data_IF_177627483251
#
_entry.id   IF_177627483251
#
_cell.length_a   1.000
_cell.length_b   1.000
_cell.length_c   1.000
_cell.angle_alpha   90.00
_cell.angle_beta   90.00
_cell.angle_gamma   90.00
#
_symmetry.space_group_name_H-M   'P 1'
#
loop_
_entity.id
_entity.type
_entity.pdbx_description
1 polymer ?
#
# COMPACT_ATOMS: atom_id res chain seq x y z
N UNK A 1 10.37 6.50 -82.90
CA UNK A 1 11.43 5.74 -82.16
C UNK A 1 12.55 5.83 -82.05
N UNK A 2 13.27 6.64 -81.24
CA UNK A 2 14.04 5.35 -80.64
C UNK A 2 14.21 5.63 -79.14
N UNK A 3 14.89 4.97 -78.28
CA UNK A 3 15.69 4.65 -77.13
C UNK A 3 14.74 5.13 -75.52
N UNK A 4 14.99 3.81 -75.02
CA UNK A 4 15.25 3.77 -73.50
C UNK A 4 16.43 4.67 -73.41
N UNK A 5 16.66 5.74 -72.31
CA UNK A 5 17.75 6.14 -72.06
C UNK A 5 17.70 5.63 -70.12
N UNK A 6 18.00 4.61 -69.82
CA UNK A 6 18.71 4.42 -67.96
C UNK A 6 19.78 4.97 -68.13
N UNK A 7 19.63 5.98 -67.20
CA UNK A 7 20.85 6.60 -66.25
C UNK A 7 20.74 6.33 -65.32
N UNK A 8 21.59 5.16 -65.11
CA UNK A 8 22.07 4.66 -63.14
C UNK A 8 22.98 5.70 -63.50
N UNK A 9 22.52 6.82 -62.36
CA UNK A 9 23.68 7.28 -61.28
C UNK A 9 23.29 8.59 -60.98
N UNK A 10 21.95 8.16 -60.08
CA UNK A 10 21.89 9.03 -58.62
C UNK A 10 21.79 7.99 -57.52
N UNK A 11 22.35 8.58 -56.70
CA UNK A 11 22.25 8.14 -55.13
C UNK A 11 20.83 8.62 -54.84
N UNK A 12 19.86 7.76 -54.93
CA UNK A 12 18.59 8.20 -54.82
C UNK A 12 19.29 8.05 -52.95
N UNK A 13 19.25 9.17 -52.17
CA UNK A 13 18.99 9.33 -51.08
C UNK A 13 17.57 9.15 -50.77
N UNK A 14 16.97 8.08 -50.50
CA UNK A 14 15.77 7.65 -49.92
C UNK A 14 15.56 9.07 -48.75
N UNK A 15 14.40 9.48 -49.37
CA UNK A 15 14.70 10.90 -48.10
C UNK A 15 13.38 10.06 -47.06
N UNK A 16 14.18 10.36 -45.58
CA UNK A 16 13.31 9.79 -44.28
C UNK A 16 11.82 9.94 -44.50
N UNK A 17 10.97 10.79 -45.76
CA UNK A 17 9.53 10.91 -45.83
C UNK A 17 9.24 9.80 -46.00
N UNK A 18 9.60 8.62 -46.96
CA UNK A 18 8.93 7.04 -47.58
C UNK A 18 9.08 6.36 -46.31
N UNK A 19 10.09 6.35 -45.50
CA UNK A 19 10.04 5.65 -44.29
C UNK A 19 8.85 5.71 -43.37
N UNK A 20 8.07 7.36 -43.17
CA UNK A 20 7.37 7.33 -42.41
C UNK A 20 5.68 7.36 -42.91
N UNK A 21 5.21 7.30 -43.66
CA UNK A 21 4.42 7.60 -44.60
C UNK A 21 3.53 6.03 -43.61
N UNK A 22 3.14 5.39 -43.89
CA UNK A 22 2.62 3.83 -43.59
C UNK A 22 2.98 3.39 -41.79
N UNK A 23 3.64 4.65 -40.77
CA UNK A 23 3.70 4.59 -39.79
C UNK A 23 2.77 4.49 -38.78
N UNK A 24 2.42 4.16 -37.71
CA UNK A 24 1.49 4.66 -36.54
C UNK A 24 2.72 5.13 -35.88
N UNK A 25 2.41 6.86 -35.65
CA UNK A 25 3.05 7.46 -35.06
C UNK A 25 2.25 8.20 -34.14
N UNK A 26 1.94 7.70 -32.93
CA UNK A 26 0.80 8.39 -32.48
C UNK A 26 1.53 9.61 -31.21
N UNK A 27 1.69 10.10 -30.18
CA UNK A 27 0.99 11.20 -28.94
C UNK A 27 -0.06 10.54 -27.75
N UNK A 28 0.31 10.15 -26.72
CA UNK A 28 -0.86 9.11 -26.06
C UNK A 28 -0.75 10.94 -25.16
N UNK A 29 -2.13 11.17 -24.86
CA UNK A 29 -2.51 12.74 -24.66
C UNK A 29 -3.77 12.57 -23.80
N UNK A 30 -3.78 13.72 -22.53
CA UNK A 30 -4.84 13.86 -21.85
C UNK A 30 -5.87 14.82 -21.88
N UNK A 31 -7.23 14.79 -21.92
CA UNK A 31 -7.95 15.52 -23.01
C UNK A 31 -8.22 16.73 -22.46
N UNK A 32 -7.80 17.33 -20.75
CA UNK A 32 -7.63 18.54 -20.11
C UNK A 32 -6.53 18.50 -19.97
N UNK A 33 -5.92 19.93 -20.26
CA UNK A 33 -4.39 20.59 -19.46
C UNK A 33 -4.75 20.39 -18.57
N UNK A 34 -3.60 20.43 -17.36
CA UNK A 34 -2.89 20.08 -16.15
C UNK A 34 -3.37 20.81 -15.04
N UNK A 35 -4.59 21.86 -15.34
CA UNK A 35 -4.98 22.47 -14.38
C UNK A 35 -6.37 22.20 -14.12
N UNK A 36 -7.00 21.70 -14.99
CA UNK A 36 -8.29 20.96 -15.00
C UNK A 36 -8.65 19.55 -15.45
N UNK A 37 -7.42 18.79 -15.23
CA UNK A 37 -7.80 17.33 -15.31
C UNK A 37 -7.90 16.48 -13.57
N UNK A 38 -9.23 16.37 -13.70
CA UNK A 38 -9.65 15.13 -12.37
C UNK A 38 -9.62 13.97 -13.23
N UNK A 39 -9.62 12.95 -12.34
CA UNK A 39 -9.94 11.40 -12.40
C UNK A 39 -10.08 10.94 -11.43
N UNK A 40 -11.44 11.12 -11.44
CA UNK A 40 -12.39 10.37 -10.15
C UNK A 40 -12.05 11.17 -8.94
N UNK A 41 -12.13 12.42 -9.47
CA UNK A 41 -12.07 13.39 -8.25
C UNK A 41 -10.71 13.75 -7.66
N UNK A 42 -9.36 12.83 -8.51
CA UNK A 42 -8.36 13.05 -7.99
C UNK A 42 -7.44 14.14 -9.06
N UNK A 43 -6.71 14.88 -8.80
CA UNK A 43 -6.45 15.98 -9.58
C UNK A 43 -4.96 15.42 -10.59
N UNK A 44 -4.61 15.81 -11.84
CA UNK A 44 -3.38 15.49 -11.88
C UNK A 44 -2.86 16.75 -11.84
N UNK A 45 -1.67 16.91 -11.93
CA UNK A 45 -0.26 17.60 -11.46
C UNK A 45 1.06 17.42 -12.27
N UNK A 46 2.10 18.34 -12.26
CA UNK A 46 3.52 17.99 -13.00
C UNK A 46 4.11 16.92 -11.73
N UNK A 47 4.61 16.29 -12.52
CA UNK A 47 5.89 15.49 -11.53
C UNK A 47 7.00 16.23 -11.49
N UNK A 48 7.53 16.08 -9.97
CA UNK A 48 8.74 17.09 -9.84
C UNK A 48 10.14 15.67 -9.20
N UNK A 49 11.34 16.72 -10.29
CA UNK A 49 12.14 15.90 -8.85
C UNK A 49 12.83 16.22 -7.39
N UNK A 50 14.04 15.38 -7.57
CA UNK A 50 14.24 15.23 -6.04
C UNK A 50 14.79 17.05 -6.05
N UNK A 51 14.56 17.51 -6.76
CA UNK A 51 15.35 18.84 -6.11
C UNK A 51 14.07 20.46 -6.42
N UNK A 52 12.74 19.63 -6.84
CA UNK A 52 11.48 20.63 -7.09
C UNK A 52 11.12 21.22 -8.37
N UNK A 53 12.24 20.52 -8.78
CA UNK A 53 12.15 20.96 -10.61
C UNK A 53 10.88 20.04 -11.73
N UNK A 54 10.16 20.23 -11.94
CA UNK A 54 9.50 19.61 -13.19
C UNK A 54 10.40 18.55 -14.24
N UNK A 55 9.80 17.23 -13.60
CA UNK A 55 10.20 16.61 -15.10
C UNK A 55 9.80 16.31 -16.11
N UNK A 56 11.09 16.65 -16.83
CA UNK A 56 10.90 16.46 -18.38
C UNK A 56 10.99 14.87 -19.09
N UNK A 57 10.79 14.73 -20.28
CA UNK A 57 10.36 13.32 -20.84
C UNK A 57 11.11 13.79 -22.62
N UNK A 58 11.92 12.94 -22.95
CA UNK A 58 12.16 13.39 -24.40
C UNK A 58 11.55 11.74 -24.84
N UNK A 59 10.28 12.10 -25.99
CA UNK A 59 9.93 11.29 -26.93
C UNK A 59 10.87 10.94 -28.00
N UNK A 60 10.10 10.32 -28.87
CA UNK A 60 10.85 9.21 -29.98
C UNK A 60 11.00 10.36 -31.15
N UNK A 61 12.19 10.53 -31.62
CA UNK A 61 12.65 11.45 -32.47
C UNK A 61 11.90 11.63 -33.73
N UNK A 62 10.70 10.47 -34.56
CA UNK A 62 10.05 10.64 -35.43
C UNK A 62 8.80 11.36 -35.27
N UNK A 63 8.86 11.45 -33.81
CA UNK A 63 7.32 12.63 -33.32
C UNK A 63 7.67 13.81 -33.98
N UNK A 64 6.95 14.45 -34.28
CA UNK A 64 6.93 15.73 -34.43
C UNK A 64 7.20 16.99 -33.56
N UNK A 65 8.23 17.70 -33.70
CA UNK A 65 9.17 18.55 -32.73
C UNK A 65 8.59 19.00 -31.42
N UNK A 66 7.16 19.72 -31.76
CA UNK A 66 6.39 20.15 -30.37
C UNK A 66 5.83 19.05 -29.66
N UNK A 67 6.19 17.60 -30.10
CA UNK A 67 5.47 16.36 -28.98
C UNK A 67 6.90 15.67 -28.47
N UNK A 68 7.99 16.48 -29.13
CA UNK A 68 9.89 15.69 -28.69
C UNK A 68 9.84 15.68 -27.18
N UNK A 69 9.24 16.72 -26.69
CA UNK A 69 9.82 17.41 -25.49
C UNK A 69 8.29 17.36 -24.51
N UNK A 70 8.12 16.88 -23.41
CA UNK A 70 7.35 17.33 -22.81
C UNK A 70 7.30 16.60 -21.14
N UNK A 71 6.16 17.48 -20.73
CA UNK A 71 6.33 17.46 -18.82
C UNK A 71 5.62 16.04 -18.46
N UNK A 72 6.51 15.58 -17.77
CA UNK A 72 5.15 14.65 -17.13
C UNK A 72 4.60 14.35 -16.00
N UNK A 73 3.33 13.99 -15.90
CA UNK A 73 2.07 14.30 -15.48
C UNK A 73 2.41 12.91 -14.68
N UNK A 74 1.92 13.52 -13.21
CA UNK A 74 1.69 12.87 -12.11
C UNK A 74 0.47 12.45 -11.82
N UNK A 75 -0.09 11.53 -11.45
CA UNK A 75 -1.55 11.01 -10.93
C UNK A 75 -0.94 10.53 -9.28
N UNK A 76 -1.43 11.19 -8.28
CA UNK A 76 -1.41 10.74 -7.02
C UNK A 76 -2.82 9.98 -6.23
N UNK A 77 -3.01 8.73 -6.00
CA UNK A 77 -3.84 7.95 -5.68
C UNK A 77 -3.80 7.54 -3.85
N UNK A 78 -4.66 7.29 -3.28
CA UNK A 78 -4.87 6.31 -2.18
C UNK A 78 -5.89 5.25 -2.56
N UNK A 79 -6.17 4.90 -3.95
CA UNK A 79 -7.31 4.42 -4.22
C UNK A 79 -6.28 2.66 -4.41
N UNK A 80 -7.07 1.92 -3.79
CA UNK A 80 -6.51 0.28 -5.04
C UNK A 80 -6.59 0.15 -5.87
N UNK A 81 -7.80 0.55 -6.84
CA UNK A 81 -7.88 0.49 -8.26
C UNK A 81 -7.85 1.98 -8.70
N UNK A 82 -7.43 2.08 -10.11
CA UNK A 82 -7.44 3.51 -10.18
C UNK A 82 -7.45 3.34 -12.32
N UNK A 83 -8.43 3.78 -12.85
CA UNK A 83 -8.90 3.91 -13.89
C UNK A 83 -8.15 4.77 -14.66
N UNK A 84 -7.66 5.18 -15.40
CA UNK A 84 -6.52 6.60 -15.91
C UNK A 84 -7.01 6.77 -17.55
N UNK A 85 -7.82 7.67 -18.24
CA UNK A 85 -8.08 7.67 -19.48
C UNK A 85 -6.65 8.27 -19.89
N UNK A 86 -7.13 8.28 -21.46
CA UNK A 86 -6.00 9.08 -21.80
C UNK A 86 -6.42 8.66 -23.47
N UNK A 87 -6.35 10.29 -23.97
CA UNK A 87 -6.74 9.80 -26.21
C UNK A 87 -5.83 9.73 -26.40
N UNK A 88 -5.60 9.26 -27.58
CA UNK A 88 -4.41 8.74 -28.65
C UNK A 88 -4.60 9.88 -30.21
N UNK A 89 -3.80 10.81 -30.19
CA UNK A 89 -3.26 11.54 -30.87
C UNK A 89 -2.57 10.96 -31.72
N UNK A 90 -2.38 12.07 -33.47
CA UNK A 90 -1.55 12.22 -34.39
C UNK A 90 -0.42 12.96 -33.79
N UNK A 91 1.11 11.97 -33.55
CA UNK A 91 2.55 12.59 -32.82
C UNK A 91 3.27 13.26 -34.37
N UNK A 92 2.65 12.64 -35.62
CA UNK A 92 3.29 13.22 -36.73
C UNK A 92 2.62 13.80 -37.71
N UNK A 93 3.02 14.78 -38.39
CA UNK A 93 3.02 15.31 -39.49
C UNK A 93 2.72 14.58 -40.75
N UNK A 94 3.95 13.46 -40.63
CA UNK A 94 3.70 12.94 -41.81
C UNK A 94 3.77 11.84 -41.78
N UNK A 95 3.21 10.69 -41.11
CA UNK A 95 2.14 9.79 -40.35
C UNK A 95 1.05 9.72 -41.46
N UNK A 96 0.83 9.25 -42.47
CA UNK A 96 -0.62 8.87 -43.03
C UNK A 96 -1.61 7.55 -42.53
N UNK A 97 -0.89 6.50 -42.10
CA UNK A 97 -1.50 5.64 -41.37
C UNK A 97 -2.31 6.15 -39.76
N UNK A 98 -3.26 5.37 -39.92
CA UNK A 98 -4.52 5.89 -39.12
C UNK A 98 -4.74 5.22 -37.51
N UNK A 99 -4.05 3.92 -37.52
CA UNK A 99 -4.37 2.93 -36.91
C UNK A 99 -3.13 2.01 -36.37
N UNK A 100 -3.05 1.20 -35.54
CA UNK A 100 -1.65 0.48 -35.19
C UNK A 100 -1.78 -0.15 -33.74
N UNK A 101 -0.56 -0.66 -33.19
CA UNK A 101 -0.83 -1.05 -31.62
C UNK A 101 -0.27 -0.30 -31.30
N UNK A 102 -0.19 -0.51 -29.96
CA UNK A 102 -0.05 0.25 -28.44
C UNK A 102 0.27 -0.46 -27.54
N UNK A 103 1.48 -0.48 -26.42
CA UNK A 103 2.17 -1.36 -25.68
C UNK A 103 2.42 -0.63 -24.62
N UNK A 104 2.00 -0.55 -23.34
CA UNK A 104 2.02 -0.58 -22.12
C UNK A 104 3.14 -1.01 -21.79
N UNK A 105 4.20 -0.33 -20.68
CA UNK A 105 4.90 -1.23 -20.01
C UNK A 105 5.04 -0.35 -18.65
N UNK A 106 5.63 -0.95 -17.55
CA UNK A 106 5.54 -0.43 -16.29
C UNK A 106 6.94 -0.49 -15.67
N UNK A 107 6.97 0.97 -15.34
CA UNK A 107 9.07 0.79 -14.78
C UNK A 107 9.56 0.54 -13.69
N UNK A 108 8.49 -0.55 -12.93
CA UNK A 108 8.74 -1.41 -11.92
C UNK A 108 8.40 -2.95 -12.14
N UNK A 109 8.74 -3.85 -11.50
CA UNK A 109 8.29 -5.54 -11.44
C UNK A 109 7.85 -4.85 -10.32
N UNK A 110 6.90 -4.70 -9.57
CA UNK A 110 6.21 -5.14 -8.06
C UNK A 110 5.64 -5.68 -7.97
N UNK A 111 5.57 -6.91 -7.25
CA UNK A 111 4.39 -8.27 -7.06
C UNK A 111 2.52 -7.50 -6.65
N UNK A 112 3.12 -6.07 -6.24
CA UNK A 112 2.11 -5.23 -5.43
C UNK A 112 1.46 -4.50 -6.36
N UNK A 113 1.60 -4.36 -7.33
CA UNK A 113 1.52 -4.00 -8.64
C UNK A 113 0.93 -4.38 -9.95
N UNK A 114 -0.44 -4.08 -10.42
CA UNK A 114 -1.14 -5.46 -11.33
C UNK A 114 -1.71 -4.35 -12.23
N UNK A 115 -1.35 -4.78 -13.38
CA UNK A 115 -1.66 -3.98 -14.86
C UNK A 115 -2.78 -4.91 -15.45
N UNK A 116 -4.03 -4.43 -15.36
CA UNK A 116 -5.51 -4.66 -15.64
C UNK A 116 -5.38 -4.41 -17.23
N UNK A 117 -4.99 -3.70 -17.66
CA UNK A 117 -5.64 -3.12 -19.36
C UNK A 117 -4.23 -4.35 -20.06
N UNK A 118 -4.40 -4.71 -20.90
CA UNK A 118 -3.85 -5.52 -21.82
C UNK A 118 -2.63 -5.07 -22.11
N UNK A 119 -1.18 -5.63 -22.16
CA UNK A 119 -0.37 -5.30 -22.61
C UNK A 119 0.00 -4.88 -23.24
N UNK A 120 -0.79 -5.09 -24.80
CA UNK A 120 -0.65 -4.76 -26.02
C UNK A 120 -1.96 -4.84 -26.54
N UNK A 121 -2.36 -3.18 -27.63
CA UNK A 121 -3.95 -4.03 -27.74
C UNK A 121 -4.09 -3.09 -29.34
N UNK A 122 -4.49 -3.31 -30.18
CA UNK A 122 -5.01 -2.22 -31.39
C UNK A 122 -5.90 -0.88 -30.99
N UNK A 123 -5.48 -0.05 -31.90
CA UNK A 123 -5.93 1.49 -31.61
C UNK A 123 -5.76 2.11 -32.83
N UNK A 124 -6.54 3.26 -32.67
CA UNK A 124 -6.07 4.32 -34.15
C UNK A 124 -6.43 5.85 -32.98
N UNK A 125 -6.31 7.32 -34.07
CA UNK A 125 -6.41 8.18 -33.51
C UNK A 125 -7.38 8.62 -32.95
N UNK A 126 -7.86 9.33 -32.25
CA UNK A 126 -9.35 10.46 -31.69
C UNK A 126 -9.70 8.73 -30.67
N UNK A 127 -9.37 7.81 -30.46
CA UNK A 127 -9.72 7.14 -29.51
C UNK A 127 -9.28 7.33 -28.28
N UNK A 128 -10.53 7.53 -27.12
CA UNK A 128 -9.93 7.40 -25.67
C UNK A 128 -10.46 6.30 -25.05
N UNK A 129 -9.37 5.74 -24.28
CA UNK A 129 -9.11 4.54 -23.87
C UNK A 129 -7.72 4.39 -22.22
N UNK A 130 -8.38 3.33 -21.88
CA UNK A 130 -8.20 3.45 -19.97
C UNK A 130 -6.61 2.71 -20.04
N UNK A 131 -6.13 3.23 -18.90
CA UNK A 131 -4.79 2.38 -18.32
C UNK A 131 -6.05 2.42 -16.65
N UNK A 132 -5.98 0.68 -16.63
CA UNK A 132 -6.15 -0.07 -15.53
C UNK A 132 -5.55 -0.86 -14.47
N UNK A 133 -5.24 0.23 -13.06
CA UNK A 133 -4.11 -0.37 -12.26
C UNK A 133 -5.13 -1.20 -10.95
N UNK A 134 -4.48 -2.19 -10.55
CA UNK A 134 -5.14 -2.58 -9.07
C UNK A 134 -3.79 -3.17 -8.46
N UNK A 135 -3.72 -2.30 -7.82
CA UNK A 135 -2.85 -2.34 -6.24
C UNK A 135 -3.27 -3.54 -4.82
N UNK A 136 -2.22 -4.14 -4.85
CA UNK A 136 -2.51 -5.22 -3.43
C UNK A 136 -1.91 -4.77 -2.34
N UNK A 137 -1.20 -3.82 -2.45
CA UNK A 137 -0.43 -3.52 -1.08
C UNK A 137 -0.58 -2.07 -0.72
N UNK A 138 -0.57 -1.17 0.67
CA UNK A 138 -0.63 -0.44 1.34
C UNK A 138 0.93 0.48 1.26
N UNK A 139 1.52 -0.15 0.83
CA UNK A 139 2.91 0.53 0.90
C UNK A 139 3.17 1.67 -0.19
N UNK A 140 3.81 2.90 -0.02
CA UNK A 140 3.85 4.15 -0.85
C UNK A 140 5.14 3.53 -2.18
N UNK A 141 3.94 3.57 -3.43
CA UNK A 141 4.65 3.47 -4.29
C UNK A 141 4.89 4.22 -5.26
N UNK A 142 5.91 4.72 -6.04
CA UNK A 142 6.17 5.71 -6.98
C UNK A 142 6.69 4.77 -8.65
N UNK A 143 6.04 5.00 -9.51
CA UNK A 143 6.67 4.14 -10.75
C UNK A 143 5.75 5.49 -11.52
N UNK A 144 6.39 4.82 -13.24
CA UNK A 144 5.98 5.67 -14.49
C UNK A 144 5.27 4.27 -15.57
N UNK A 145 4.46 4.68 -15.92
CA UNK A 145 3.70 4.07 -17.14
C UNK A 145 4.03 4.92 -18.54
N UNK A 146 5.13 3.94 -19.10
CA UNK A 146 5.60 4.03 -20.73
C UNK A 146 4.74 3.48 -22.01
N UNK A 147 4.22 4.11 -22.30
CA UNK A 147 3.43 3.69 -23.88
C UNK A 147 4.24 3.76 -25.08
N UNK A 148 4.30 2.94 -25.85
CA UNK A 148 5.61 2.07 -27.64
C UNK A 148 4.61 2.17 -28.41
N UNK A 149 4.72 2.65 -29.55
CA UNK A 149 3.52 2.68 -30.75
C UNK A 149 4.41 1.89 -31.41
N UNK A 150 3.95 0.83 -32.83
CA UNK A 150 4.08 0.40 -33.94
C UNK A 150 2.85 0.21 -34.67
N UNK A 151 3.66 0.42 -36.03
CA UNK A 151 2.10 -0.25 -37.06
C UNK A 151 1.87 -1.47 -36.84
N UNK A 152 0.48 -1.27 -36.86
CA UNK A 152 -0.19 -2.75 -36.82
C UNK A 152 -0.21 -4.25 -37.86
N UNK A 153 0.80 -3.82 -38.87
CA UNK A 153 1.01 -4.56 -40.08
C UNK A 153 -0.04 -5.26 -41.08
N UNK A 154 -1.38 -4.61 -41.05
CA UNK A 154 -2.64 -5.22 -41.53
C UNK A 154 -2.36 -4.77 -42.60
N UNK A 155 -1.84 -3.52 -43.62
CA UNK A 155 -1.46 -3.48 -45.26
C UNK A 155 -0.70 -4.49 -45.88
N UNK A 156 -1.07 -4.95 -46.81
CA UNK A 156 -0.20 -6.08 -47.52
C UNK A 156 0.68 -5.39 -48.86
N UNK A 157 0.47 -3.98 -48.78
CA UNK A 157 1.52 -3.28 -49.82
C UNK A 157 2.80 -2.74 -48.85
N UNK A 158 2.58 -2.46 -47.93
CA UNK A 158 3.25 -1.59 -47.33
C UNK A 158 2.95 -1.29 -45.75
N UNK A 159 3.87 -1.96 -45.15
CA UNK A 159 4.24 -2.33 -43.39
C UNK A 159 5.46 -1.19 -42.84
N UNK A 160 4.63 -0.75 -41.78
CA UNK A 160 5.60 0.17 -41.13
C UNK A 160 6.74 -0.97 -40.61
N UNK A 161 7.91 -0.43 -40.67
CA UNK A 161 9.26 -0.40 -39.98
C UNK A 161 9.82 0.11 -38.96
N UNK A 162 9.10 0.35 -38.50
CA UNK A 162 9.15 1.38 -36.79
C UNK A 162 8.50 0.93 -35.76
N UNK A 163 9.30 0.21 -34.82
CA UNK A 163 9.19 -0.23 -33.63
C UNK A 163 9.90 0.01 -32.22
N UNK A 164 8.62 0.22 -31.14
CA UNK A 164 8.89 0.77 -29.74
C UNK A 164 9.24 2.49 -30.21
N UNK A 165 8.12 2.49 -31.08
CA UNK A 165 7.92 4.40 -30.78
C UNK A 165 7.49 4.91 -29.36
N UNK A 166 8.44 5.06 -28.30
CA UNK A 166 8.18 5.80 -27.28
C UNK A 166 7.56 7.21 -27.47
N UNK A 167 6.24 6.96 -27.02
CA UNK A 167 4.58 7.99 -27.80
C UNK A 167 3.88 8.37 -26.33
N UNK A 168 4.23 8.33 -25.19
CA UNK A 168 3.64 8.79 -23.59
C UNK A 168 4.37 8.20 -22.75
N UNK A 169 4.51 8.94 -21.44
CA UNK A 169 4.53 8.78 -20.03
C UNK A 169 3.85 9.49 -18.94
N UNK A 170 3.43 8.68 -18.07
CA UNK A 170 3.07 9.30 -17.15
C UNK A 170 3.66 9.16 -15.38
N UNK A 171 3.20 9.73 -14.58
CA UNK A 171 3.92 9.24 -13.22
C UNK A 171 2.87 8.71 -12.29
N UNK A 172 2.60 7.76 -11.70
CA UNK A 172 1.74 7.17 -10.89
C UNK A 172 2.52 7.20 -9.63
N UNK A 173 1.80 7.67 -8.03
CA UNK A 173 1.86 7.74 -6.96
C UNK A 173 0.81 7.69 -6.07
N UNK A 174 1.01 6.18 -5.65
CA UNK A 174 0.25 5.66 -4.44
C UNK A 174 0.56 5.81 -3.72
N UNK A 175 -0.43 6.93 -2.65
CA UNK A 175 -0.09 7.01 -1.34
C UNK A 175 -0.07 5.80 -0.01
N UNK A 176 0.90 6.03 0.95
CA UNK A 176 0.73 4.91 1.89
C UNK A 176 -0.96 4.71 2.45
N UNK A 177 -1.68 3.77 2.52
CA UNK A 177 -2.79 3.71 3.34
C UNK A 177 -2.58 2.90 4.36
N UNK A 178 -3.59 3.24 5.51
CA UNK A 178 -3.56 2.65 6.82
C UNK A 178 -4.12 1.25 6.34
N UNK A 179 -3.15 -0.31 7.02
CA UNK A 179 -3.71 -1.17 7.34
C UNK A 179 -4.83 -1.76 7.55
N UNK A 180 -5.52 -0.90 8.51
CA UNK A 180 -6.81 -0.98 9.39
C UNK A 180 -8.18 -0.44 7.74
N UNK A 181 -7.44 0.01 7.45
CA UNK A 181 -8.15 0.52 6.07
C UNK A 181 -8.92 -0.72 4.98
N UNK A 182 -7.67 -1.77 4.85
CA UNK A 182 -8.12 -2.99 3.95
C UNK A 182 -9.14 -3.69 3.64
N UNK A 183 -10.40 -3.96 3.07
CA UNK A 183 -11.04 -4.95 3.01
C UNK A 183 -11.20 -6.31 3.61
N UNK A 184 -9.47 -6.72 3.46
CA UNK A 184 -9.95 -8.00 3.89
C UNK A 184 -9.21 -8.29 5.20
N UNK A 185 -9.89 -7.73 6.30
CA UNK A 185 -9.70 -7.98 7.26
C UNK A 185 -11.02 -9.01 7.80
N UNK A 186 -11.07 -9.99 8.49
CA UNK A 186 -12.04 -10.97 8.69
C UNK A 186 -12.85 -10.28 10.09
N UNK A 187 -14.10 -10.72 9.78
CA UNK A 187 -14.99 -10.48 11.19
C UNK A 187 -15.30 -11.80 11.80
N UNK A 188 -14.44 -11.94 13.43
CA UNK A 188 -14.63 -12.60 14.00
C UNK A 188 -15.08 -12.49 15.47
N UNK A 189 -16.20 -13.31 15.70
CA UNK A 189 -16.89 -12.88 16.53
C UNK A 189 -16.04 -13.32 17.68
N UNK A 190 -16.20 -12.56 19.11
CA UNK A 190 -15.04 -13.32 20.46
C UNK A 190 -14.79 -14.94 20.46
N UNK A 191 -13.56 -15.44 20.87
CA UNK A 191 -13.59 -16.79 20.93
C UNK A 191 -13.64 -17.40 22.25
N UNK A 192 -13.85 -16.02 23.24
CA UNK A 192 -13.80 -15.78 24.40
C UNK A 192 -15.22 -15.40 24.89
N UNK A 193 -16.14 -16.61 25.78
CA UNK A 193 -17.48 -16.03 25.98
C UNK A 193 -17.12 -15.51 27.86
N UNK A 194 -18.03 -14.83 28.47
CA UNK A 194 -17.48 -14.25 29.64
C UNK A 194 -17.51 -15.26 30.36
N UNK A 195 -18.57 -16.49 30.58
CA UNK A 195 -18.29 -17.86 31.26
C UNK A 195 -16.75 -18.83 30.76
N UNK A 196 -16.63 -18.73 29.98
CA UNK A 196 -15.21 -19.07 29.81
C UNK A 196 -14.00 -18.44 30.12
N UNK A 197 -14.10 -17.07 30.93
CA UNK A 197 -13.01 -16.08 31.14
C UNK A 197 -12.45 -16.73 32.36
N UNK A 198 -11.09 -16.81 32.38
CA UNK A 198 -10.03 -17.45 33.33
C UNK A 198 -10.21 -15.69 34.51
N UNK A 199 -11.01 -15.73 34.86
CA UNK A 199 -11.48 -15.00 36.24
C UNK A 199 -10.18 -14.52 36.68
N UNK A 200 -9.80 -13.02 37.05
CA UNK A 200 -8.80 -12.89 38.03
C UNK A 200 -9.05 -12.93 39.86
N UNK A 201 -8.31 -13.86 40.07
CA UNK A 201 -8.29 -14.13 41.65
C UNK A 201 -8.50 -15.85 41.63
N UNK A 202 -8.89 -16.59 40.74
CA UNK A 202 -8.98 -17.84 40.02
C UNK A 202 -7.04 -18.48 40.36
N UNK A 203 -7.05 -19.50 41.42
CA UNK A 203 -6.19 -20.16 41.47
C UNK A 203 -5.21 -20.92 40.42
N UNK A 204 -3.97 -20.42 39.92
CA UNK A 204 -3.36 -20.87 39.17
C UNK A 204 -2.07 -21.58 39.31
N UNK A 205 -2.57 -22.92 39.16
CA UNK A 205 -1.81 -24.01 39.35
C UNK A 205 -0.01 -23.98 39.31
N UNK A 206 0.52 -22.82 38.23
CA UNK A 206 2.19 -22.79 37.66
C UNK A 206 2.71 -21.46 38.25
N UNK A 207 1.28 -20.78 38.95
CA UNK A 207 2.55 -19.54 39.55
C UNK A 207 1.68 -19.47 40.73
N UNK A 208 2.78 -18.41 41.97
CA UNK A 208 2.53 -18.19 43.33
C UNK A 208 1.87 -16.61 43.11
N UNK A 209 1.87 -16.07 41.84
CA UNK A 209 1.41 -14.47 41.22
C UNK A 209 0.38 -14.60 40.91
N UNK A 210 -0.55 -13.42 41.74
CA UNK A 210 -1.57 -13.24 41.07
C UNK A 210 -2.01 -11.24 39.99
N UNK A 211 -1.28 -11.82 39.38
CA UNK A 211 -0.19 -10.97 38.22
C UNK A 211 -0.90 -11.15 36.71
N UNK A 212 -2.07 -9.80 36.59
CA UNK A 212 -3.07 -9.95 35.30
C UNK A 212 -1.87 -10.85 33.70
N UNK A 213 -0.68 -10.95 33.90
CA UNK A 213 0.37 -11.03 33.01
C UNK A 213 -0.06 -12.77 32.55
N UNK A 214 -0.16 -13.25 33.90
CA UNK A 214 -0.27 -14.79 33.87
C UNK A 214 -1.73 -15.25 33.39
N UNK A 215 -2.91 -14.79 34.09
CA UNK A 215 -4.34 -14.53 33.81
C UNK A 215 -4.31 -14.81 32.28
N UNK A 216 -3.66 -13.65 31.73
CA UNK A 216 -3.52 -13.62 30.25
C UNK A 216 -3.13 -14.67 29.39
N UNK A 217 -1.87 -14.96 30.09
CA UNK A 217 -0.89 -16.02 29.49
C UNK A 217 -2.05 -16.99 29.95
N UNK A 218 -2.81 -17.83 30.91
CA UNK A 218 -3.46 -19.07 30.62
C UNK A 218 -4.68 -18.73 30.07
N UNK A 219 -5.41 -17.62 30.00
CA UNK A 219 -6.39 -17.60 29.01
C UNK A 219 -6.22 -17.87 27.49
N UNK A 220 -4.71 -17.23 27.18
CA UNK A 220 -4.38 -17.71 25.87
C UNK A 220 -4.13 -19.15 25.62
N UNK A 221 -3.59 -19.87 26.55
CA UNK A 221 -3.12 -21.17 26.90
C UNK A 221 -4.61 -22.32 26.67
N UNK A 222 -5.44 -21.67 27.42
CA UNK A 222 -7.03 -22.36 27.61
C UNK A 222 -7.30 -22.55 26.10
N UNK A 223 -6.98 -21.60 25.10
CA UNK A 223 -7.52 -21.12 24.02
C UNK A 223 -6.32 -22.15 22.89
N UNK A 224 -5.55 -22.72 23.34
CA UNK A 224 -4.56 -23.57 22.90
C UNK A 224 -3.11 -23.01 22.43
N UNK A 225 -3.32 -21.48 22.85
CA UNK A 225 -2.01 -21.26 22.27
C UNK A 225 -1.06 -21.00 23.64
N UNK A 226 0.49 -19.79 23.14
CA UNK A 226 1.07 -19.28 24.18
C UNK A 226 1.89 -18.01 23.40
N UNK A 227 2.49 -17.27 24.11
CA UNK A 227 3.39 -16.21 23.22
C UNK A 227 4.33 -17.11 22.90
N UNK A 228 5.55 -16.52 21.86
CA UNK A 228 6.17 -16.63 21.20
C UNK A 228 7.53 -16.12 22.29
N UNK A 229 6.91 -14.99 23.28
CA UNK A 229 8.30 -14.61 23.89
C UNK A 229 7.92 -13.78 25.20
N UNK A 230 7.53 -14.07 26.41
CA UNK A 230 7.26 -14.42 27.71
C UNK A 230 8.07 -13.24 28.14
N UNK A 231 9.09 -12.74 27.90
CA UNK A 231 9.71 -11.50 28.54
C UNK A 231 9.82 -10.21 27.83
N UNK A 232 9.42 -9.14 28.15
CA UNK A 232 9.32 -7.83 27.65
C UNK A 232 11.19 -7.63 27.28
N UNK A 233 11.84 -8.00 28.12
CA UNK A 233 13.47 -7.73 28.22
C UNK A 233 14.39 -9.12 27.87
N UNK A 234 14.70 -9.34 26.53
CA UNK A 234 15.25 -10.16 25.98
C UNK A 234 16.69 -10.57 26.58
N UNK A 235 17.33 -10.06 27.23
CA UNK A 235 18.13 -10.32 28.17
C UNK A 235 18.51 -9.95 29.71
N UNK A 236 19.28 -10.63 30.61
CA UNK A 236 19.14 -11.42 32.06
C UNK A 236 20.26 -10.40 32.51
N UNK A 237 20.53 -9.81 31.54
CA UNK A 237 22.21 -8.63 31.62
C UNK A 237 22.25 -7.43 32.05
N UNK A 238 21.22 -6.68 32.46
CA UNK A 238 20.58 -5.69 33.16
C UNK A 238 20.26 -4.76 31.79
N UNK A 239 20.70 -5.22 30.39
CA UNK A 239 20.64 -4.50 29.38
C UNK A 239 18.95 -4.41 29.10
N UNK A 240 18.34 -3.34 28.17
CA UNK A 240 17.38 -3.43 28.15
C UNK A 240 16.66 -3.29 26.57
N UNK A 241 16.54 -4.50 26.07
CA UNK A 241 16.37 -4.87 24.39
C UNK A 241 15.05 -5.92 24.55
N UNK A 242 14.15 -5.14 23.65
CA UNK A 242 12.86 -5.75 23.32
C UNK A 242 13.33 -7.51 22.70
N UNK A 243 11.93 -8.12 23.12
CA UNK A 243 12.42 -9.00 22.86
C UNK A 243 11.86 -9.67 21.12
N UNK A 244 12.27 -10.49 20.68
CA UNK A 244 11.85 -10.56 18.67
C UNK A 244 10.43 -10.66 18.78
N UNK A 245 9.66 -11.36 19.25
CA UNK A 245 8.02 -11.48 18.72
C UNK A 245 7.06 -10.34 19.98
N UNK A 246 7.75 -9.02 20.16
CA UNK A 246 6.47 -8.05 20.59
C UNK A 246 6.90 -7.18 19.87
N UNK A 247 6.14 -6.40 19.58
CA UNK A 247 5.89 -4.39 18.81
C UNK A 247 4.75 -4.08 19.84
N UNK A 248 6.25 -3.10 20.13
CA UNK A 248 5.54 -2.08 21.09
C UNK A 248 5.23 -0.94 20.74
N UNK A 249 4.17 -0.60 21.36
CA UNK A 249 3.07 0.61 20.68
C UNK A 249 3.31 1.74 20.59
N UNK A 250 3.25 2.00 22.13
CA UNK A 250 3.66 3.39 22.98
C UNK A 250 4.34 2.65 24.09
N UNK A 251 5.39 4.03 24.90
CA UNK A 251 6.18 4.21 25.61
C UNK A 251 6.06 5.44 26.11
N UNK A 252 6.23 5.77 27.68
CA UNK A 252 5.97 6.65 28.32
C UNK A 252 7.57 7.33 28.76
N UNK A 253 8.59 6.65 28.27
CA UNK A 253 9.81 7.19 28.52
C UNK A 253 10.58 6.48 27.22
N UNK A 254 11.88 7.00 27.25
CA UNK A 254 13.06 6.71 26.36
C UNK A 254 13.28 5.38 26.65
N UNK A 255 13.02 4.23 26.06
CA UNK A 255 13.59 2.88 27.00
C UNK A 255 14.00 2.04 25.25
N UNK A 256 15.12 1.11 25.46
CA UNK A 256 15.12 -0.10 24.57
C UNK A 256 15.63 0.85 23.42
N UNK A 257 15.93 2.14 23.21
CA UNK A 257 16.25 2.83 21.93
C UNK A 257 14.78 3.46 21.09
N UNK A 258 14.06 3.41 21.78
CA UNK A 258 12.44 3.59 21.36
C UNK A 258 12.55 4.98 21.98
N UNK A 259 11.62 6.13 21.42
CA UNK A 259 11.50 7.53 22.63
C UNK A 259 10.17 7.78 22.78
N UNK A 260 10.00 8.02 23.68
CA UNK A 260 8.60 8.67 24.23
C UNK A 260 7.53 8.76 23.12
N UNK A 261 6.24 8.22 23.57
CA UNK A 261 5.31 8.70 22.68
C UNK A 261 4.68 6.95 21.76
N UNK A 262 4.19 7.30 21.06
CA UNK A 262 3.90 6.35 19.48
C UNK A 262 4.85 5.65 19.01
N UNK A 263 4.71 4.45 18.42
CA UNK A 263 6.23 4.19 17.77
C UNK A 263 5.46 3.28 16.47
N UNK A 264 5.60 4.17 15.62
CA UNK A 264 4.89 4.09 14.58
C UNK A 264 5.55 2.92 13.39
N UNK A 265 6.70 2.40 13.30
CA UNK A 265 7.27 1.63 12.84
C UNK A 265 6.56 0.02 13.76
N UNK A 266 6.49 0.32 14.55
CA UNK A 266 5.97 -0.98 15.46
C UNK A 266 4.40 -1.42 15.41
N UNK A 267 4.26 -0.23 15.36
CA UNK A 267 2.49 -0.47 14.77
C UNK A 267 1.84 -0.97 13.97
N UNK A 268 2.87 -0.53 12.97
CA UNK A 268 2.75 -1.05 10.95
C UNK A 268 3.35 -2.17 11.26
N UNK A 269 4.26 -2.93 11.78
CA UNK A 269 4.43 -4.32 11.69
C UNK A 269 3.62 -5.01 12.54
N UNK A 270 2.80 -4.56 13.56
CA UNK A 270 1.83 -4.97 14.56
C UNK A 270 0.66 -5.68 14.29
N UNK A 271 0.23 -4.05 13.04
CA UNK A 271 -1.14 -4.84 12.18
C UNK A 271 -1.25 -5.33 11.50
N UNK A 272 0.37 -5.69 10.41
CA UNK A 272 0.65 -6.93 9.70
C UNK A 272 0.48 -8.07 10.16
N UNK A 273 1.13 -8.06 11.60
CA UNK A 273 0.89 -9.27 12.68
C UNK A 273 -0.42 -9.88 13.08
N UNK A 274 -1.41 -8.71 13.11
CA UNK A 274 -2.93 -8.93 13.94
C UNK A 274 -3.57 -9.46 12.73
N UNK A 275 -3.38 -8.94 11.55
CA UNK A 275 -4.35 -9.21 10.35
C UNK A 275 -4.58 -10.65 9.99
N UNK A 276 -2.60 -11.13 9.95
CA UNK A 276 -2.92 -12.52 9.74
C UNK A 276 -3.18 -13.79 10.77
N UNK A 277 -2.79 -12.93 11.98
CA UNK A 277 -3.56 -14.17 12.89
C UNK A 277 -5.10 -13.73 13.13
N UNK A 278 -5.92 -12.92 12.78
CA UNK A 278 -7.14 -13.06 12.59
C UNK A 278 -7.60 -13.49 11.55
N UNK A 279 -6.87 -13.20 10.39
CA UNK A 279 -6.96 -14.69 9.03
C UNK A 279 -7.36 -16.09 9.99
N UNK A 280 -6.10 -16.52 10.80
CA UNK A 280 -6.10 -17.87 11.35
C UNK A 280 -6.83 -18.00 12.59
N UNK A 281 -8.10 -17.20 13.03
CA UNK A 281 -8.62 -17.11 14.09
C UNK A 281 -7.64 -17.56 15.10
N UNK A 282 -6.39 -17.14 15.40
CA UNK A 282 -5.41 -17.13 16.32
C UNK A 282 -5.64 -16.03 17.44
N UNK A 283 -5.68 -16.04 18.74
CA UNK A 283 -5.62 -15.27 19.96
C UNK A 283 -4.55 -14.52 20.13
N UNK A 284 -4.80 -13.32 20.73
CA UNK A 284 -3.11 -12.53 20.46
C UNK A 284 -3.05 -12.02 22.25
N UNK A 285 -2.13 -12.16 22.55
CA UNK A 285 -1.76 -11.59 23.97
C UNK A 285 -1.29 -9.83 23.67
N UNK A 286 -1.74 -8.83 24.93
CA UNK A 286 -1.64 -7.60 24.43
C UNK A 286 -0.92 -6.92 25.20
N UNK A 287 -0.52 -5.82 25.44
CA UNK A 287 -0.20 -5.27 27.08
C UNK A 287 -1.66 -3.64 26.92
N UNK A 288 -1.63 -3.61 28.26
CA UNK A 288 -2.82 -2.51 28.35
C UNK A 288 -1.99 -1.46 29.08
N UNK A 289 -2.67 0.34 29.49
CA UNK A 289 -2.02 0.72 30.16
C UNK A 289 -3.42 1.66 31.02
N UNK A 290 -3.20 0.89 32.15
CA UNK A 290 -4.33 1.25 32.86
C UNK A 290 -4.53 2.61 33.89
N UNK A 291 -3.30 2.65 34.30
CA UNK A 291 -2.52 3.46 35.70
C UNK A 291 -1.18 4.10 35.06
N UNK A 292 -0.89 4.81 35.53
CA UNK A 292 0.52 5.73 35.66
C UNK A 292 1.62 5.32 36.46
N UNK A 293 0.94 4.50 37.61
CA UNK A 293 2.22 4.17 38.79
C UNK A 293 2.25 2.83 38.86
N UNK A 294 2.50 1.67 37.81
CA UNK A 294 2.93 0.63 37.47
C UNK A 294 3.99 0.32 36.65
N UNK A 295 4.94 0.64 36.52
CA UNK A 295 6.11 0.65 35.08
C UNK A 295 6.66 -0.80 35.59
N UNK A 296 6.33 -1.73 34.12
CA UNK A 296 6.99 -3.08 33.92
C UNK A 296 7.87 -2.69 33.28
N UNK A 297 8.94 -3.49 32.73
CA UNK A 297 10.16 -3.54 32.12
C UNK A 297 10.29 -2.18 30.72
N UNK A 298 9.04 -2.12 30.05
CA UNK A 298 9.14 -1.64 29.05
C UNK A 298 8.93 -0.17 29.72
N UNK A 299 8.13 0.15 31.18
CA UNK A 299 8.09 1.54 31.25
C UNK A 299 6.84 1.78 31.34
N UNK A 300 5.40 1.28 30.81
CA UNK A 300 3.99 1.55 30.12
C UNK A 300 2.97 0.42 30.42
N UNK A 301 3.12 -0.52 30.18
CA UNK A 301 2.44 -1.92 30.44
C UNK A 301 2.35 -2.27 31.89
N UNK A 302 0.98 -1.91 32.16
CA UNK A 302 0.62 -1.91 33.71
C UNK A 302 0.17 -3.24 33.97
N UNK A 303 -0.96 -3.32 32.69
CA UNK A 303 -2.51 -4.86 32.34
C UNK A 303 -1.89 -5.18 31.02
N UNK A 304 -2.65 -6.88 31.38
CA UNK A 304 -2.57 -7.50 30.23
C UNK A 304 -4.12 -8.26 29.90
N UNK A 305 -4.31 -8.46 28.43
CA UNK A 305 -5.31 -8.76 27.94
C UNK A 305 -4.94 -9.84 26.69
N UNK A 306 -5.97 -10.65 26.28
CA UNK A 306 -5.84 -11.27 24.83
C UNK A 306 -7.13 -10.79 23.59
N UNK A 307 -6.83 -10.11 22.67
CA UNK A 307 -7.36 -10.29 21.65
C UNK A 307 -7.81 -11.05 21.34
N UNK A 308 -9.30 -11.58 20.99
CA UNK A 308 -10.50 -12.93 21.00
C UNK A 308 -10.84 -12.96 19.67
N UNK A 309 -11.16 -11.67 19.13
CA UNK A 309 -12.37 -11.27 17.88
C UNK A 309 -12.00 -9.94 17.45
N UNK A 310 -12.52 -9.28 16.14
CA UNK A 310 -12.02 -8.53 15.53
C UNK A 310 -13.26 -8.54 13.80
N UNK A 311 -13.42 -6.93 13.87
CA UNK A 311 -14.32 -6.87 12.61
C UNK A 311 -14.12 -5.39 12.33
N UNK A 312 -14.99 -4.94 11.64
CA UNK A 312 -15.72 -3.27 11.33
C UNK A 312 -16.69 -2.93 11.46
N UNK A 313 -16.74 -1.50 12.12
CA UNK A 313 -17.79 -1.41 12.50
C UNK A 313 -18.26 0.20 11.56
N UNK A 314 -18.80 0.58 10.89
CA UNK A 314 -18.80 2.33 10.00
C UNK A 314 -17.38 2.40 9.41
N UNK A 315 -16.94 1.18 9.01
CA UNK A 315 -15.17 1.16 8.32
C UNK A 315 -14.35 1.45 9.03
N UNK A 316 -14.34 1.58 10.27
CA UNK A 316 -13.21 1.14 11.54
C UNK A 316 -13.05 0.30 12.05
N UNK A 317 -11.75 -0.28 12.13
CA UNK A 317 -11.45 -1.79 12.76
C UNK A 317 -10.95 -1.50 14.30
N UNK A 318 -11.69 -2.69 14.28
CA UNK A 318 -11.82 -3.08 16.00
C UNK A 318 -11.33 -4.07 16.26
N UNK A 319 -10.84 -4.64 17.70
CA UNK A 319 -10.68 -5.98 17.87
C UNK A 319 -11.33 -5.92 19.44
N UNK A 320 -12.10 -7.03 20.07
CA UNK A 320 -12.21 -6.99 21.11
C UNK A 320 -11.34 -7.98 21.70
N UNK A 321 -11.10 -7.21 23.14
CA UNK A 321 -10.13 -7.61 23.78
C UNK A 321 -10.51 -8.37 25.51
N UNK A 322 -10.41 -9.61 25.41
CA UNK A 322 -10.61 -10.53 27.06
C UNK A 322 -9.65 -9.69 27.79
N UNK A 323 -10.37 -8.76 28.92
CA UNK A 323 -9.91 -8.50 30.04
C UNK A 323 -10.03 -9.69 31.38
N UNK A 324 -8.97 -10.19 31.62
CA UNK A 324 -9.08 -10.79 33.06
C UNK A 324 -8.97 -10.65 33.97
N UNK A 325 -9.68 -9.33 34.39
CA UNK A 325 -9.43 -8.67 35.29
C UNK A 325 -10.99 -7.64 35.46
N UNK A 326 -11.03 -7.05 34.47
CA UNK A 326 -12.21 -6.64 34.09
C UNK A 326 -12.89 -6.63 33.01
N UNK A 327 -13.80 -5.81 32.63
CA UNK A 327 -14.61 -6.18 31.39
C UNK A 327 -14.18 -6.21 29.68
N UNK A 328 -14.30 -7.09 29.44
CA UNK A 328 -14.29 -6.89 27.77
C UNK A 328 -14.08 -5.90 27.45
N UNK A 329 -13.39 -5.17 26.56
CA UNK A 329 -13.39 -3.91 25.84
C UNK A 329 -12.85 -3.96 24.31
N UNK A 330 -13.55 -3.30 23.94
CA UNK A 330 -13.36 -3.08 22.15
C UNK A 330 -12.78 -1.82 22.11
N UNK A 331 -11.56 -2.43 21.44
CA UNK A 331 -10.14 -1.30 20.77
C UNK A 331 -10.78 -0.89 19.26
N UNK A 332 -10.66 0.31 18.81
CA UNK A 332 -10.22 0.73 17.95
C UNK A 332 -9.29 0.95 16.84
N UNK A 333 -8.66 0.88 15.80
CA UNK A 333 -7.21 1.29 15.29
C UNK A 333 -7.45 2.57 14.65
N UNK A 334 -6.68 3.79 15.16
CA UNK A 334 -6.65 4.60 14.94
C UNK A 334 -5.67 5.12 13.81
N UNK A 335 -5.36 5.32 12.51
CA UNK A 335 -4.49 5.35 11.64
C UNK A 335 -3.83 6.55 12.13
N UNK A 336 -4.61 7.88 12.44
CA UNK A 336 -3.56 8.70 12.43
C UNK A 336 -2.83 9.30 13.84
N UNK A 337 -2.93 8.43 14.86
CA UNK A 337 -2.13 8.24 15.69
C UNK A 337 -1.51 7.23 15.98
N UNK A 338 -1.16 6.07 15.20
CA UNK A 338 -1.00 4.74 15.17
C UNK A 338 -1.06 3.97 16.27
N UNK A 339 -2.40 3.98 16.86
CA UNK A 339 -2.82 3.85 18.31
C UNK A 339 -3.77 2.68 17.86
N UNK A 340 -3.90 1.90 19.24
CA UNK A 340 -5.33 1.18 19.67
C UNK A 340 -5.85 1.17 20.65
N UNK A 341 -6.62 2.15 20.36
CA UNK A 341 -7.71 2.83 21.69
C UNK A 341 -9.18 2.38 21.90
N UNK A 342 -9.30 2.30 23.59
CA UNK A 342 -11.13 2.03 23.38
C UNK A 342 -11.72 3.24 22.43
N UNK A 343 -13.40 2.53 23.03
CA UNK A 343 -14.15 3.28 22.65
C UNK A 343 -14.52 4.26 23.34
N UNK A 344 -14.75 5.50 22.97
CA UNK A 344 -14.76 7.05 23.67
C UNK A 344 -15.51 6.81 25.08
N UNK A 345 -16.48 5.84 25.04
CA UNK A 345 -17.43 5.88 26.83
C UNK A 345 -17.00 4.04 27.43
N UNK A 346 -16.22 3.52 26.75
CA UNK A 346 -15.35 2.44 27.53
C UNK A 346 -15.08 2.88 28.77
N UNK A 347 -15.63 2.70 29.88
CA UNK A 347 -15.16 3.02 31.32
C UNK A 347 -14.04 1.74 31.82
N UNK A 348 -12.93 1.92 31.26
CA UNK A 348 -11.91 1.74 32.44
C UNK A 348 -12.19 2.19 33.52
N UNK A 349 -12.62 1.16 34.59
CA UNK A 349 -12.81 1.31 35.54
C UNK A 349 -11.63 1.92 36.74
N UNK A 350 -10.77 2.64 35.81
CA UNK A 350 -9.38 2.81 36.70
C UNK A 350 -9.91 4.25 37.82
N UNK A 351 -9.48 4.12 38.95
CA UNK A 351 -9.59 5.26 39.45
C UNK A 351 -9.39 6.12 39.13
N UNK A 352 -8.24 6.88 38.12
CA UNK A 352 -7.86 7.78 37.59
C UNK A 352 -8.61 8.30 36.43
N UNK A 353 -8.86 9.68 36.17
CA UNK A 353 -10.28 9.92 35.49
C UNK A 353 -9.25 10.25 34.16
N UNK A 354 -8.14 10.20 33.92
CA UNK A 354 -7.13 10.43 32.89
C UNK A 354 -6.74 9.46 32.32
N UNK A 355 -6.30 8.23 32.54
CA UNK A 355 -5.60 6.99 31.96
C UNK A 355 -6.54 6.98 30.78
N UNK A 356 -6.36 7.33 30.03
CA UNK A 356 -6.49 6.62 28.10
C UNK A 356 -6.02 5.49 27.85
N UNK A 357 -7.01 4.08 28.41
CA UNK A 357 -6.66 2.65 28.02
C UNK A 357 -6.41 2.43 26.58
N UNK A 358 -4.50 2.11 26.38
CA UNK A 358 -4.69 2.11 25.16
C UNK A 358 -3.84 0.63 25.30
N UNK A 359 -3.47 0.20 23.99
CA UNK A 359 -2.51 -1.22 23.83
C UNK A 359 -1.32 -0.48 23.75
N UNK A 360 -0.50 -1.21 24.44
CA UNK A 360 0.69 -0.52 24.16
C UNK A 360 1.71 -1.42 23.93
N UNK A 361 1.55 -3.20 23.60
CA UNK A 361 2.18 -3.88 22.79
C UNK A 361 0.97 -4.71 22.26
N UNK A 362 1.73 -5.66 21.25
CA UNK A 362 1.28 -6.90 21.29
C UNK A 362 2.33 -8.24 21.07
N UNK A 363 1.75 -9.17 21.17
CA UNK A 363 2.75 -10.58 21.39
C UNK A 363 2.31 -11.45 20.77
N UNK A 364 3.16 -11.92 19.41
CA UNK A 364 3.19 -12.56 18.35
C UNK A 364 2.83 -14.16 19.80
N UNK A 365 1.69 -15.04 19.19
CA UNK A 365 1.17 -16.33 19.59
C UNK A 365 1.74 -17.01 18.73
N UNK A 366 2.15 -18.36 19.32
CA UNK A 366 2.08 -19.96 18.83
C UNK A 366 1.50 -21.20 19.06
N UNK A 367 0.78 -21.55 18.33
CA UNK A 367 0.00 -23.11 18.59
C UNK A 367 0.90 -23.79 19.68
N UNK A 368 0.41 -24.80 20.97
CA UNK A 368 0.63 -25.67 21.65
C UNK A 368 0.71 -26.97 21.37
#
# INVERSE_FOLDING_TARGET
MPTATQSDDNSVTLSTDALKWDEFLPIVAFDRGINSFEIDGEKLTLAKDKNNKEENIEFSEYLDIQYRNSQVLLFETEKQKIKIPFTVKRGSSESHDDDGLLSIKLSVEDKDIKLITKKEFKTKYDSTLNVEIEFTGNAKKEFYIDFYARDNEDDTWSTGELVNIHCGRFKVTKKETCICKDNDWPTLPPMVLEMNKVAYGTELSWTSGRECYHYALQQLKDLGYWVKTERWNKKWDGTVEMGPHIYQLYVSADVAGMKSGLQEKQFKKAMVYLKEAMKRSEPVMVGLDYNSDYDNTDLTTDHFGVIVGCGKINDKLYFDVCDNAYENIRYYCDCKTFSLIPAANSRINSYDKNVQAKITQVRESKKL
#
